data_IF_374753571011
#
_entry.id   IF_374753571011
#
_cell.length_a   1.000
_cell.length_b   1.000
_cell.length_c   1.000
_cell.angle_alpha   90.00
_cell.angle_beta   90.00
_cell.angle_gamma   90.00
#
_symmetry.space_group_name_H-M   'P 1'
#
loop_
_entity.id
_entity.type
_entity.pdbx_description
1 polymer ?
#
# COMPACT_ATOMS: atom_id res chain seq x y z
N UNK A 1 20.55 20.59 8.93
CA UNK A 1 20.64 19.97 9.66
C UNK A 1 21.19 18.44 9.80
N UNK A 2 22.16 18.13 10.28
CA UNK A 2 23.52 17.02 10.50
C UNK A 2 22.73 15.40 10.06
N UNK A 3 23.16 14.48 9.16
CA UNK A 3 22.58 13.32 9.25
C UNK A 3 23.15 12.00 9.99
N UNK A 4 23.12 12.58 11.66
CA UNK A 4 23.74 11.43 12.94
C UNK A 4 22.61 10.67 13.16
N UNK A 5 22.58 9.42 12.60
CA UNK A 5 21.84 8.58 13.17
C UNK A 5 21.48 8.83 14.88
N UNK A 6 22.44 9.26 15.90
CA UNK A 6 22.24 9.36 17.38
C UNK A 6 21.31 10.37 17.39
N UNK A 7 21.05 11.64 16.88
CA UNK A 7 20.07 12.51 16.93
C UNK A 7 18.52 11.92 16.83
N UNK A 8 18.54 10.86 16.28
CA UNK A 8 17.00 10.60 16.10
C UNK A 8 16.41 9.58 16.97
N UNK A 9 17.29 8.96 18.12
CA UNK A 9 16.54 7.95 19.09
C UNK A 9 16.86 9.35 20.23
N UNK A 10 17.47 9.91 20.23
CA UNK A 10 17.97 11.18 21.36
C UNK A 10 16.34 12.38 20.98
N UNK A 11 15.88 12.62 19.53
CA UNK A 11 14.85 13.24 19.42
C UNK A 11 13.68 12.77 19.66
N UNK A 12 13.43 10.93 20.34
CA UNK A 12 11.79 11.18 21.19
C UNK A 12 11.68 11.50 22.59
N UNK A 13 12.64 11.20 23.14
CA UNK A 13 13.22 11.39 24.17
C UNK A 13 12.87 12.93 24.29
N UNK A 14 13.73 14.00 23.33
CA UNK A 14 13.35 15.24 23.71
C UNK A 14 11.77 15.59 23.35
N UNK A 15 11.02 14.95 22.31
CA UNK A 15 9.90 15.74 22.28
C UNK A 15 9.01 15.02 23.57
N UNK A 16 8.81 13.76 24.14
CA UNK A 16 8.79 13.24 25.25
C UNK A 16 8.74 13.91 26.36
N UNK A 17 9.98 15.06 26.80
CA UNK A 17 10.27 14.63 28.22
C UNK A 17 10.84 16.48 28.04
N UNK A 18 10.95 17.16 27.07
CA UNK A 18 11.13 18.69 27.14
C UNK A 18 10.01 19.23 27.66
N UNK A 19 10.83 20.37 28.95
CA UNK A 19 9.50 21.37 29.40
C UNK A 19 9.41 22.61 27.83
N UNK A 20 8.02 22.42 27.99
CA UNK A 20 7.27 23.57 26.82
C UNK A 20 8.00 24.63 27.36
N UNK A 21 9.25 25.35 27.06
CA UNK A 21 10.22 26.00 27.04
C UNK A 21 9.53 27.80 25.93
N UNK A 22 9.15 28.72 25.97
CA UNK A 22 9.17 29.80 25.45
C UNK A 22 10.24 29.90 23.89
N UNK A 23 10.84 29.59 24.04
CA UNK A 23 12.40 29.57 23.16
C UNK A 23 11.93 28.03 22.36
N UNK A 24 11.92 26.68 22.97
CA UNK A 24 11.07 25.74 22.11
C UNK A 24 9.93 26.38 21.43
N UNK A 25 9.03 26.77 21.96
CA UNK A 25 7.50 26.94 21.36
C UNK A 25 7.77 27.66 19.74
N UNK A 26 8.63 28.90 20.14
CA UNK A 26 8.76 29.79 19.23
C UNK A 26 9.49 28.96 17.98
N UNK A 27 10.82 27.93 18.35
CA UNK A 27 11.67 27.36 17.27
C UNK A 27 10.58 26.32 16.72
N UNK A 28 9.54 25.63 17.09
CA UNK A 28 9.04 24.80 16.82
C UNK A 28 7.74 25.34 15.69
N UNK A 29 7.45 26.85 16.42
CA UNK A 29 6.52 27.41 15.44
C UNK A 29 7.27 27.73 13.89
N UNK A 30 8.16 28.40 14.09
CA UNK A 30 9.40 28.65 12.76
C UNK A 30 9.06 27.37 11.94
N UNK A 31 9.55 26.32 12.25
CA UNK A 31 10.23 25.20 11.80
C UNK A 31 8.50 24.06 11.30
N UNK A 32 8.56 23.52 10.64
CA UNK A 32 8.02 22.78 9.86
C UNK A 32 8.65 21.00 10.52
N UNK A 33 8.32 20.61 11.62
CA UNK A 33 8.86 19.74 12.49
C UNK A 33 8.41 18.19 11.96
N UNK A 34 6.84 18.27 11.44
CA UNK A 34 6.54 17.35 10.95
C UNK A 34 6.64 16.61 9.62
N UNK A 35 7.28 18.03 9.23
CA UNK A 35 7.43 17.57 7.63
C UNK A 35 8.54 17.13 7.48
N UNK A 36 9.53 17.66 8.18
CA UNK A 36 10.90 17.47 8.41
C UNK A 36 11.53 15.94 8.87
N UNK A 37 10.36 15.42 9.71
CA UNK A 37 10.46 14.36 10.33
C UNK A 37 9.93 12.92 9.08
N UNK A 38 8.82 13.99 8.39
CA UNK A 38 8.64 12.84 7.40
C UNK A 38 9.66 12.58 5.69
N UNK A 39 9.84 13.56 5.82
CA UNK A 39 11.70 13.96 4.87
C UNK A 39 12.47 13.05 5.56
N UNK A 40 12.84 12.84 6.69
CA UNK A 40 13.77 12.29 7.39
C UNK A 40 13.49 10.36 7.41
N UNK A 41 12.09 10.43 7.05
CA UNK A 41 11.97 8.60 7.01
C UNK A 41 11.62 8.60 8.27
N UNK A 42 11.10 9.01 9.63
CA UNK A 42 10.70 9.26 10.35
C UNK A 42 9.34 9.13 10.99
N UNK A 43 8.44 8.36 10.25
CA UNK A 43 6.72 8.74 10.56
C UNK A 43 6.33 8.15 11.82
N UNK A 44 6.64 7.51 12.52
CA UNK A 44 6.35 7.09 13.22
C UNK A 44 6.87 8.10 14.61
N UNK A 45 7.40 9.06 14.91
CA UNK A 45 7.96 9.71 15.66
C UNK A 45 6.50 11.34 15.06
N UNK A 46 5.82 11.23 14.05
CA UNK A 46 4.95 12.55 13.82
C UNK A 46 3.75 12.79 14.73
N UNK A 47 3.34 10.98 15.00
CA UNK A 47 2.07 11.38 16.12
C UNK A 47 2.44 11.86 17.27
N UNK A 48 3.76 11.04 17.72
CA UNK A 48 4.14 11.05 19.28
C UNK A 48 4.33 13.03 19.24
N UNK A 49 4.89 13.37 18.23
CA UNK A 49 5.15 14.87 17.99
C UNK A 49 3.85 15.46 18.18
N UNK A 50 2.89 15.12 17.53
CA UNK A 50 1.45 16.26 17.87
C UNK A 50 0.72 15.50 19.32
N UNK A 51 0.88 14.60 19.79
CA UNK A 51 0.64 14.14 20.97
C UNK A 51 1.27 15.11 22.06
N UNK A 52 2.60 15.34 21.67
CA UNK A 52 3.65 16.26 23.44
C UNK A 52 2.85 17.71 22.68
N UNK A 53 2.68 17.79 21.61
CA UNK A 53 2.52 19.20 21.46
C UNK A 53 0.77 19.62 22.05
N UNK A 54 -0.11 18.85 22.29
CA UNK A 54 -1.17 18.51 22.49
C UNK A 54 -1.40 18.33 24.25
N UNK A 55 0.24 17.78 24.46
CA UNK A 55 -0.38 17.85 26.05
C UNK A 55 0.75 18.96 26.69
N UNK A 56 1.03 19.92 25.80
CA UNK A 56 1.81 21.39 26.77
C UNK A 56 0.61 22.15 27.31
N UNK A 57 0.76 22.09 28.31
CA UNK A 57 0.31 22.81 29.32
C UNK A 57 0.88 24.27 29.45
N UNK A 58 0.05 24.58 28.60
CA UNK A 58 1.21 26.77 27.65
C UNK A 58 -0.26 27.25 27.35
N UNK A 59 0.13 28.43 27.45
CA UNK A 59 -1.00 29.64 26.53
C UNK A 59 -0.46 29.30 25.08
N UNK A 60 -1.79 28.93 24.55
CA UNK A 60 -1.82 28.99 22.79
C UNK A 60 -1.13 27.59 22.17
N UNK A 61 -0.92 26.72 23.01
CA UNK A 61 -0.74 25.32 22.62
C UNK A 61 -2.14 24.86 21.79
N UNK A 62 -2.64 24.72 21.56
CA UNK A 62 -4.14 24.54 20.63
C UNK A 62 -3.60 25.24 18.98
N UNK A 63 -3.16 26.77 19.07
CA UNK A 63 -2.68 27.12 17.84
C UNK A 63 -1.78 26.50 17.24
N UNK A 64 -0.66 26.42 18.60
CA UNK A 64 0.49 25.37 17.92
C UNK A 64 0.28 24.21 17.30
N UNK A 65 -0.93 23.53 17.83
CA UNK A 65 -1.12 22.01 17.18
C UNK A 65 -1.73 22.74 16.31
N UNK A 66 -2.36 23.22 15.35
CA UNK A 66 -3.56 23.52 14.48
C UNK A 66 -2.26 24.03 13.05
N UNK A 67 -0.99 24.93 13.77
CA UNK A 67 -0.23 25.55 12.21
C UNK A 67 0.82 24.57 12.14
N UNK A 68 1.12 23.60 12.91
CA UNK A 68 2.01 22.92 12.83
C UNK A 68 1.59 21.64 12.01
N UNK A 69 0.08 21.11 12.15
CA UNK A 69 -0.56 20.58 11.31
C UNK A 69 -1.08 20.75 9.87
N UNK A 70 -1.61 22.14 10.10
CA UNK A 70 -1.58 22.93 8.20
C UNK A 70 -0.26 23.19 7.90
N UNK A 71 1.04 23.30 8.18
CA UNK A 71 1.97 22.91 7.56
C UNK A 71 2.72 21.44 7.33
N UNK A 72 2.25 20.60 8.16
CA UNK A 72 2.43 19.49 7.22
C UNK A 72 1.18 19.21 6.44
N UNK A 73 0.09 19.14 6.63
CA UNK A 73 -0.74 19.00 5.25
C UNK A 73 -0.72 19.96 4.07
N UNK A 74 0.33 20.88 4.00
CA UNK A 74 0.72 21.63 3.00
C UNK A 74 1.96 20.60 2.18
N UNK A 75 2.29 20.10 3.62
CA UNK A 75 3.61 19.17 2.87
C UNK A 75 3.45 18.27 1.87
N UNK A 76 1.94 17.44 3.03
CA UNK A 76 1.59 16.12 2.28
C UNK A 76 0.83 16.31 0.90
N UNK A 77 0.23 17.40 0.77
CA UNK A 77 -0.55 18.01 -0.19
C UNK A 77 0.70 18.02 -1.76
N UNK A 78 1.90 18.36 -0.91
CA UNK A 78 2.61 18.19 -2.10
C UNK A 78 3.55 17.15 -2.72
N UNK A 79 3.78 16.13 -1.56
CA UNK A 79 3.73 15.36 -1.82
C UNK A 79 2.69 14.33 -2.68
N UNK A 80 1.30 14.41 -2.31
CA UNK A 80 0.39 14.18 -3.14
C UNK A 80 0.46 14.34 -4.24
N UNK A 81 0.42 15.46 -4.97
CA UNK A 81 1.00 16.09 -6.36
C UNK A 81 1.47 15.09 -6.80
N UNK A 82 2.99 15.01 -6.88
CA UNK A 82 3.59 13.83 -7.13
C UNK A 82 3.43 12.58 -7.10
N UNK A 83 2.83 12.07 -6.34
CA UNK A 83 2.68 10.43 -6.34
C UNK A 83 0.80 10.74 -7.26
N UNK A 84 0.03 11.24 -7.68
CA UNK A 84 -1.08 11.36 -8.18
C UNK A 84 -0.90 10.92 -9.81
N UNK A 85 0.34 11.64 -9.89
CA UNK A 85 1.24 11.91 -11.19
C UNK A 85 1.20 10.40 -12.11
N UNK A 86 1.66 9.65 -11.09
CA UNK A 86 1.80 8.00 -11.10
C UNK A 86 0.84 7.00 -10.66
N UNK A 87 0.57 5.77 -11.97
CA UNK A 87 -0.58 4.94 -11.72
C UNK A 87 -0.37 4.17 -10.49
N UNK A 88 0.56 3.59 -10.21
CA UNK A 88 1.44 2.62 -9.28
C UNK A 88 0.98 3.19 -7.71
N UNK A 89 1.80 4.63 -7.61
CA UNK A 89 1.31 5.33 -6.64
C UNK A 89 0.52 5.44 -6.23
N UNK A 90 -0.78 6.47 -6.60
CA UNK A 90 -2.00 6.24 -6.77
C UNK A 90 -2.60 5.07 -6.34
N UNK A 91 -2.52 4.04 -6.88
CA UNK A 91 -3.07 2.97 -6.69
C UNK A 91 -2.36 2.82 -4.93
N UNK A 92 -1.21 2.69 -4.53
CA UNK A 92 -0.93 2.71 -3.33
C UNK A 92 -1.37 3.32 -2.03
N UNK A 93 -2.24 4.49 -2.69
CA UNK A 93 -2.54 5.47 -1.65
C UNK A 93 -4.07 5.42 -1.73
N UNK A 94 -4.74 4.43 -2.83
CA UNK A 94 -6.26 4.13 -2.03
C UNK A 94 -5.91 2.69 -1.96
N UNK A 95 -5.15 1.62 -1.74
CA UNK A 95 -5.12 0.86 -0.46
C UNK A 95 -4.97 1.53 0.65
N UNK A 96 -4.28 2.64 1.25
CA UNK A 96 -4.31 3.00 2.77
C UNK A 96 -5.78 3.11 2.74
N UNK A 97 -6.25 4.47 1.74
CA UNK A 97 -7.66 4.78 2.02
C UNK A 97 -9.23 4.06 2.39
N UNK A 98 -8.76 2.84 1.26
CA UNK A 98 -9.89 1.99 1.47
C UNK A 98 -9.59 0.96 2.77
N UNK A 99 -8.86 0.84 3.64
CA UNK A 99 -8.39 -0.44 4.65
C UNK A 99 -8.68 -1.87 4.31
N UNK A 100 -8.61 -1.85 2.80
CA UNK A 100 -9.16 -3.13 2.34
C UNK A 100 -8.27 -3.97 2.89
N UNK A 101 -6.86 -3.65 3.54
CA UNK A 101 -5.61 -4.42 3.41
C UNK A 101 -5.46 -3.92 4.97
N UNK A 102 -6.06 -4.29 6.14
CA UNK A 102 -5.41 -4.00 7.40
C UNK A 102 -4.64 -5.45 7.39
N UNK A 103 -3.50 -5.24 8.10
CA UNK A 103 -2.10 -6.45 8.07
C UNK A 103 -1.91 -6.88 6.76
N UNK A 104 -1.68 -6.71 5.78
CA UNK A 104 -0.99 -6.86 4.56
C UNK A 104 0.55 -7.18 5.12
N UNK A 105 1.20 -8.36 4.86
CA UNK A 105 2.44 -8.44 5.25
C UNK A 105 3.16 -7.74 4.24
N UNK A 106 4.12 -7.19 4.52
CA UNK A 106 5.12 -6.47 3.80
C UNK A 106 5.56 -7.00 2.49
N UNK A 107 6.15 -8.34 2.48
CA UNK A 107 6.28 -8.92 1.55
C UNK A 107 5.28 -8.86 0.04
N UNK A 108 3.73 -9.10 0.46
CA UNK A 108 2.96 -9.28 -0.67
C UNK A 108 2.58 -7.16 -0.86
N UNK A 109 2.62 -6.63 0.29
CA UNK A 109 2.75 -5.30 -0.37
C UNK A 109 3.88 -4.34 -1.55
N UNK A 110 5.17 -5.43 -1.29
CA UNK A 110 6.40 -4.93 -2.44
C UNK A 110 6.27 -6.04 -3.40
N UNK A 111 5.55 -7.24 -3.66
CA UNK A 111 5.30 -7.92 -4.87
C UNK A 111 4.24 -6.81 -5.44
N UNK A 112 3.16 -6.54 -5.03
CA UNK A 112 1.76 -5.81 -5.64
C UNK A 112 2.49 -4.63 -6.62
N UNK A 113 3.32 -3.96 -5.40
CA UNK A 113 3.81 -2.22 -6.07
C UNK A 113 5.27 -2.60 -6.36
N UNK A 114 6.31 -3.43 -6.40
CA UNK A 114 7.62 -3.45 -6.02
C UNK A 114 7.91 -1.58 -7.02
N UNK A 115 7.97 -0.76 -6.03
CA UNK A 115 8.23 0.00 -6.60
C UNK A 115 9.61 0.93 -6.81
N UNK A 116 9.87 1.13 -8.29
CA UNK A 116 11.39 1.86 -8.24
C UNK A 116 11.76 2.53 -7.52
N UNK A 117 13.42 3.02 -7.28
CA UNK A 117 13.80 3.71 -6.82
C UNK A 117 13.18 5.55 -6.58
N UNK A 118 12.62 5.92 -7.75
CA UNK A 118 12.10 6.80 -7.97
C UNK A 118 10.84 7.26 -7.21
N UNK A 119 10.32 6.17 -7.60
CA UNK A 119 8.33 5.88 -6.64
C UNK A 119 8.62 5.79 -5.30
N UNK A 120 10.05 5.12 -4.70
CA UNK A 120 10.35 5.03 -3.26
C UNK A 120 10.81 6.35 -2.98
N UNK A 121 11.39 7.07 -3.67
CA UNK A 121 11.39 8.97 -3.17
C UNK A 121 9.88 9.50 -3.48
N UNK A 122 9.55 9.38 -4.18
CA UNK A 122 7.83 9.61 -3.69
C UNK A 122 7.10 9.56 -2.98
N UNK A 123 7.43 8.66 -2.44
CA UNK A 123 6.74 8.08 -1.10
C UNK A 123 7.27 8.72 0.17
N UNK A 124 7.12 10.06 0.42
CA UNK A 124 7.78 10.71 1.44
C UNK A 124 6.87 10.53 2.64
N UNK A 125 5.68 10.09 1.86
CA UNK A 125 4.25 9.84 3.02
C UNK A 125 3.80 8.11 3.79
N UNK A 126 5.01 7.37 3.13
CA UNK A 126 4.98 6.47 3.47
C UNK A 126 4.16 5.22 3.40
N UNK A 127 3.35 5.49 2.11
CA UNK A 127 2.35 4.87 2.31
C UNK A 127 2.71 3.29 1.79
N UNK A 128 3.90 2.77 1.39
CA UNK A 128 4.59 2.06 0.99
C UNK A 128 4.62 1.06 2.56
N UNK A 129 4.98 1.34 3.35
CA UNK A 129 4.88 0.96 4.88
C UNK A 129 4.70 1.83 6.20
N UNK A 130 5.20 2.53 6.47
CA UNK A 130 4.80 3.30 7.92
C UNK A 130 3.00 3.23 7.67
N UNK A 131 2.20 3.82 6.77
CA UNK A 131 0.71 3.87 7.26
C UNK A 131 0.25 3.03 7.12
N UNK A 132 0.98 1.75 6.53
CA UNK A 132 0.25 0.57 6.47
C UNK A 132 0.77 -0.33 7.98
N UNK A 133 1.71 0.36 8.74
CA UNK A 133 2.40 -0.78 10.09
C UNK A 133 1.77 0.39 11.34
N UNK A 134 1.72 1.27 11.13
CA UNK A 134 1.56 2.50 12.37
C UNK A 134 0.12 2.97 12.60
N UNK A 135 -0.77 2.12 13.68
CA UNK A 135 -2.13 2.45 13.66
C UNK A 135 -2.24 3.99 14.12
N UNK A 136 -1.49 4.83 15.04
CA UNK A 136 -1.64 6.35 14.79
C UNK A 136 -1.29 7.27 13.64
N UNK A 137 -0.07 6.49 13.42
CA UNK A 137 0.94 7.28 12.22
C UNK A 137 -0.65 7.17 10.34
N UNK A 138 -1.18 6.10 10.74
CA UNK A 138 -2.39 5.49 9.51
C UNK A 138 -3.65 6.30 10.03
N UNK A 139 -4.13 6.31 11.12
CA UNK A 139 -5.23 7.67 11.67
C UNK A 139 -4.23 8.90 11.17
N UNK A 140 -3.56 9.28 11.60
CA UNK A 140 -3.20 10.56 11.44
C UNK A 140 -3.38 11.03 9.61
N UNK A 141 -3.21 9.82 8.81
CA UNK A 141 -2.59 9.95 7.58
C UNK A 141 -4.53 9.76 6.68
N UNK A 142 -4.97 8.79 7.09
CA UNK A 142 -6.30 8.78 7.14
C UNK A 142 -7.35 9.75 7.09
N UNK A 143 -7.57 10.64 8.44
CA UNK A 143 -8.34 12.01 8.42
C UNK A 143 -7.73 12.73 7.60
N UNK A 144 -6.38 13.36 7.25
CA UNK A 144 -5.92 14.29 6.18
C UNK A 144 -6.43 13.64 4.76
N UNK A 145 -6.13 12.54 4.41
CA UNK A 145 -7.18 11.92 3.13
C UNK A 145 -8.47 12.24 2.96
N UNK A 146 -9.30 11.99 3.95
CA UNK A 146 -10.95 12.04 4.56
C UNK A 146 -11.03 13.33 4.48
N UNK A 147 -10.44 14.52 4.98
CA UNK A 147 -11.27 15.72 5.60
C UNK A 147 -10.72 16.60 3.88
N UNK A 148 -11.85 17.17 3.14
CA UNK A 148 -11.50 17.71 2.00
C UNK A 148 -11.07 19.24 2.48
N UNK A 149 -11.08 19.82 3.78
CA UNK A 149 -10.39 21.20 4.46
C UNK A 149 -9.12 20.64 4.69
N UNK A 150 -8.61 19.72 5.06
CA UNK A 150 -7.51 19.28 4.66
C UNK A 150 -6.59 18.61 3.40
N UNK A 151 -6.90 17.84 2.67
CA UNK A 151 -6.51 17.95 1.73
C UNK A 151 -6.72 18.38 0.80
N UNK A 152 -7.73 19.42 0.57
CA UNK A 152 -8.60 20.00 -0.68
C UNK A 152 -8.51 19.28 -2.05
N UNK A 153 -7.54 19.84 -3.25
CA UNK A 153 -8.23 19.25 -4.36
C UNK A 153 -7.41 17.84 -4.62
N UNK A 154 -6.38 17.65 -3.20
CA UNK A 154 -5.78 16.04 -3.50
C UNK A 154 -6.76 14.62 -2.41
N UNK A 155 -7.58 15.31 -2.26
CA UNK A 155 -9.11 14.65 -2.34
C UNK A 155 -9.34 13.37 -2.97
N UNK A 156 -9.56 12.24 -2.55
CA UNK A 156 -9.41 10.91 -3.78
C UNK A 156 -10.34 11.03 -4.05
N UNK A 157 -10.45 11.42 -5.90
CA UNK A 157 -11.85 11.51 -6.86
C UNK A 157 -11.88 10.43 -7.61
N UNK A 158 -12.97 10.54 -8.17
CA UNK A 158 -13.19 9.54 -9.13
C UNK A 158 -12.32 9.61 -10.25
N UNK A 159 -11.60 10.04 -10.88
CA UNK A 159 -10.37 10.18 -11.66
C UNK A 159 -9.42 9.72 -10.88
N UNK A 160 -8.96 9.50 -9.82
CA UNK A 160 -7.88 9.33 -9.09
C UNK A 160 -8.39 7.31 -8.61
N UNK A 161 -9.46 7.19 -8.28
CA UNK A 161 -9.97 5.92 -8.25
C UNK A 161 -9.67 4.66 -9.84
N UNK A 162 -10.30 5.83 -10.82
CA UNK A 162 -9.66 5.42 -12.42
C UNK A 162 -8.36 4.94 -12.30
N UNK A 163 -7.64 5.97 -12.38
CA UNK A 163 -6.51 5.46 -12.26
C UNK A 163 -5.78 4.35 -11.18
N UNK A 164 -6.01 4.28 -10.12
CA UNK A 164 -5.47 2.90 -9.30
C UNK A 164 -6.52 1.74 -10.01
N UNK A 165 -7.41 1.90 -10.35
CA UNK A 165 -8.43 0.76 -11.34
C UNK A 165 -7.67 0.75 -12.08
N UNK A 166 -6.91 1.35 -13.05
CA UNK A 166 -6.27 1.11 -14.74
C UNK A 166 -4.89 -0.11 -13.93
N UNK A 167 -4.30 0.60 -12.79
CA UNK A 167 -2.97 0.16 -12.34
C UNK A 167 -3.64 -1.50 -11.95
N UNK A 168 -4.31 -1.75 -11.29
CA UNK A 168 -4.70 -2.79 -10.44
C UNK A 168 -5.21 -4.09 -11.96
N UNK A 169 -6.28 -3.68 -12.68
CA UNK A 169 -6.13 -4.02 -13.94
C UNK A 169 -4.86 -4.69 -14.85
N UNK A 170 -4.19 -3.60 -15.21
CA UNK A 170 -2.79 -4.34 -15.57
C UNK A 170 -2.05 -5.18 -14.88
N UNK A 171 -1.90 -5.07 -13.82
CA UNK A 171 -1.59 -6.05 -12.75
C UNK A 171 -2.24 -7.35 -12.59
N UNK A 172 -3.23 -7.67 -12.30
CA UNK A 172 -3.89 -8.56 -12.32
C UNK A 172 -3.87 -9.22 -14.06
N UNK A 173 -3.69 -8.58 -15.25
CA UNK A 173 -3.45 -9.02 -17.01
C UNK A 173 -1.88 -9.57 -16.71
N UNK A 174 -1.33 -8.44 -16.55
CA UNK A 174 0.33 -8.86 -16.55
C UNK A 174 1.12 -9.95 -15.39
N UNK A 175 0.19 -10.76 -14.96
CA UNK A 175 0.73 -12.29 -14.05
C UNK A 175 0.27 -13.01 -14.58
N UNK A 176 0.68 -14.05 -16.12
CA UNK A 176 0.78 -15.19 -16.37
C UNK A 176 1.11 -16.07 -15.01
N UNK A 177 0.36 -16.81 -14.98
CA UNK A 177 0.99 -18.62 -14.54
C UNK A 177 2.22 -18.54 -14.85
N UNK A 178 3.28 -18.68 -13.95
CA UNK A 178 4.20 -19.44 -13.83
C UNK A 178 3.81 -20.84 -14.86
N UNK A 179 4.28 -21.57 -15.75
CA UNK A 179 3.81 -22.96 -15.97
C UNK A 179 4.99 -23.73 -15.29
N UNK A 180 4.90 -23.53 -14.08
CA UNK A 180 5.03 -25.11 -13.52
C UNK A 180 4.18 -26.09 -13.66
N UNK A 181 4.84 -26.93 -14.45
CA UNK A 181 4.31 -28.34 -14.58
C UNK A 181 3.50 -28.85 -13.18
N UNK A 182 2.22 -28.85 -13.22
CA UNK A 182 1.77 -29.08 -12.39
C UNK A 182 2.00 -30.58 -11.50
N UNK A 183 2.93 -30.65 -11.12
CA UNK A 183 3.65 -31.94 -10.19
C UNK A 183 2.39 -31.79 -9.44
N UNK A 184 1.18 -32.87 -9.60
CA UNK A 184 0.26 -33.13 -8.38
C UNK A 184 1.54 -34.62 -8.16
N UNK A 185 1.81 -34.68 -7.06
CA UNK A 185 3.13 -35.78 -6.40
C UNK A 185 1.86 -36.67 -6.44
N UNK A 186 0.44 -36.94 -6.23
CA UNK A 186 -0.35 -38.21 -6.05
C UNK A 186 -0.07 -38.92 -7.24
N UNK A 187 -0.01 -38.39 -8.36
CA UNK A 187 0.12 -39.06 -9.87
C UNK A 187 1.29 -39.96 -9.67
N UNK A 188 2.83 -39.38 -9.18
CA UNK A 188 3.87 -39.64 -9.65
C UNK A 188 4.17 -41.02 -8.15
N UNK A 189 3.46 -40.85 -7.03
CA UNK A 189 3.22 -42.00 -6.11
C UNK A 189 2.37 -42.84 -6.48
N UNK A 190 1.34 -42.70 -7.07
CA UNK A 190 0.38 -43.96 -7.67
C UNK A 190 0.77 -44.81 -8.66
N UNK A 191 1.78 -44.33 -9.86
CA UNK A 191 2.82 -44.78 -10.53
C UNK A 191 3.88 -45.82 -10.26
N UNK A 192 4.05 -45.79 -9.24
CA UNK A 192 5.67 -46.95 -8.74
C UNK A 192 4.59 -47.71 -8.06
N UNK A 193 5.04 -49.05 -8.94
CA UNK A 193 4.63 -50.57 -8.64
C UNK A 193 5.24 -51.18 -7.92
N UNK A 194 5.68 -50.64 -6.72
CA UNK A 194 6.54 -51.19 -5.31
C UNK A 194 6.67 -50.31 -4.07
N UNK A 195 6.69 -51.00 -2.97
CA UNK A 195 6.50 -49.76 -1.99
C UNK A 195 7.90 -49.39 -1.43
N UNK A 196 9.38 -50.38 -2.05
CA UNK A 196 10.28 -49.50 -2.01
C UNK A 196 10.63 -48.30 -2.84
N UNK A 197 10.29 -48.67 -4.10
CA UNK A 197 10.89 -47.47 -4.79
C UNK A 197 9.69 -46.36 -4.70
N UNK A 198 8.80 -46.66 -4.24
CA UNK A 198 7.73 -45.20 -3.70
C UNK A 198 8.50 -44.28 -2.45
N UNK A 199 8.75 -45.35 -1.50
CA UNK A 199 9.57 -45.17 -0.19
C UNK A 199 10.83 -44.45 -0.91
N UNK A 200 11.85 -44.71 -1.61
CA UNK A 200 13.29 -43.94 -1.89
C UNK A 200 12.93 -42.61 -2.90
N UNK A 201 11.43 -42.68 -4.15
CA UNK A 201 11.01 -41.36 -4.57
C UNK A 201 10.62 -40.15 -3.11
N UNK A 202 9.29 -41.17 -2.47
CA UNK A 202 9.36 -40.13 -1.20
C UNK A 202 10.18 -39.51 -0.57
N UNK A 203 11.09 -40.16 -0.12
CA UNK A 203 12.26 -39.50 0.51
C UNK A 203 13.25 -38.62 -0.61
N UNK A 204 13.20 -39.31 -1.70
CA UNK A 204 14.13 -38.18 -2.24
C UNK A 204 13.30 -36.64 -2.35
N UNK A 205 11.46 -36.54 -2.99
CA UNK A 205 11.05 -35.59 -2.37
C UNK A 205 11.35 -34.94 -1.20
N UNK A 206 11.03 -35.80 -0.09
CA UNK A 206 11.13 -34.34 1.47
C UNK A 206 12.70 -33.79 1.75
N UNK A 207 13.45 -34.58 0.76
CA UNK A 207 14.94 -33.60 0.83
C UNK A 207 14.63 -32.91 -0.14
N UNK A 208 14.41 -33.15 -1.32
CA UNK A 208 14.61 -32.07 -2.49
C UNK A 208 13.54 -30.67 -1.82
N UNK A 209 12.06 -31.09 -1.02
CA UNK A 209 11.46 -30.46 -1.14
C UNK A 209 12.48 -29.52 0.51
N UNK A 210 12.91 -30.05 1.45
CA UNK A 210 13.54 -29.51 2.34
C UNK A 210 14.65 -28.37 1.58
N UNK A 211 15.59 -28.93 0.71
CA UNK A 211 16.67 -28.00 -0.68
C UNK A 211 16.05 -26.95 -1.13
N UNK A 212 14.92 -26.72 -1.69
CA UNK A 212 13.76 -26.55 -2.46
C UNK A 212 12.95 -24.64 -1.43
N UNK A 213 12.69 -25.33 -0.38
CA UNK A 213 12.42 -24.75 0.51
C UNK A 213 13.27 -23.87 1.64
N UNK A 214 14.53 -24.03 1.12
CA UNK A 214 15.31 -23.41 1.85
C UNK A 214 16.41 -22.22 0.99
N UNK A 215 16.30 -23.05 -0.32
CA UNK A 215 17.09 -22.32 -1.53
C UNK A 215 16.14 -21.04 -2.00
N UNK A 216 15.35 -21.39 -2.71
CA UNK A 216 14.62 -20.51 -3.91
C UNK A 216 13.40 -21.00 -3.90
N UNK A 217 12.41 -19.46 -3.51
CA UNK A 217 11.32 -19.16 -4.53
C UNK A 217 10.52 -19.71 -3.79
N UNK A 218 9.84 -20.34 -2.44
CA UNK A 218 9.11 -20.50 -1.90
C UNK A 218 7.81 -19.56 -1.57
N UNK A 219 8.55 -18.70 -0.45
CA UNK A 219 7.71 -17.51 -0.01
C UNK A 219 7.74 -16.22 -1.34
N UNK A 220 8.70 -16.07 -2.09
CA UNK A 220 7.73 -15.23 -3.26
C UNK A 220 6.51 -15.87 -3.83
N UNK A 221 6.48 -16.93 -4.45
CA UNK A 221 4.99 -17.64 -5.00
C UNK A 221 4.19 -17.62 -4.17
N UNK A 222 4.10 -17.77 -2.80
CA UNK A 222 3.08 -17.45 -2.19
C UNK A 222 2.87 -16.11 -1.92
N UNK A 223 3.87 -14.88 -1.98
CA UNK A 223 3.51 -13.83 -1.68
C UNK A 223 2.74 -13.61 -3.14
N UNK A 224 3.37 -13.82 -4.51
CA UNK A 224 2.56 -13.34 -5.62
C UNK A 224 0.86 -13.92 -5.95
N UNK A 225 1.00 -15.22 -5.39
CA UNK A 225 -0.75 -15.68 -5.30
C UNK A 225 -1.55 -14.46 -4.31
N UNK A 226 -1.11 -14.19 -3.10
CA UNK A 226 -1.43 -13.46 -2.29
C UNK A 226 -1.86 -12.61 -2.61
N UNK A 227 -0.73 -11.41 -3.30
CA UNK A 227 -0.79 -10.34 -4.14
C UNK A 227 -1.61 -10.10 -5.12
N UNK A 228 -1.67 -11.05 -6.01
CA UNK A 228 -2.85 -10.94 -6.87
C UNK A 228 -3.73 -10.67 -6.59
N UNK A 229 -4.69 -12.29 -5.69
CA UNK A 229 -5.03 -12.08 -5.14
C UNK A 229 -6.01 -11.02 -4.20
N UNK A 230 -5.01 -10.37 -3.74
CA UNK A 230 -5.06 -8.58 -3.16
C UNK A 230 -5.70 -7.60 -4.21
N UNK A 231 -4.85 -7.42 -5.80
CA UNK A 231 -4.91 -7.03 -6.84
C UNK A 231 -6.51 -7.07 -6.83
N UNK A 232 -7.10 -8.14 -6.93
CA UNK A 232 -8.71 -8.22 -7.36
C UNK A 232 -9.34 -7.69 -6.48
N UNK A 233 -9.47 -7.61 -4.95
CA UNK A 233 -10.24 -7.22 -4.04
C UNK A 233 -9.93 -5.51 -4.26
N UNK A 234 -8.52 -5.18 -4.26
CA UNK A 234 -8.64 -3.98 -4.85
C UNK A 234 -9.29 -3.44 -5.58
N UNK A 235 -8.78 -4.01 -6.68
CA UNK A 235 -9.84 -3.94 -8.10
C UNK A 235 -11.73 -3.75 -7.91
N UNK A 236 -12.01 -4.80 -6.84
CA UNK A 236 -13.58 -4.68 -6.94
C UNK A 236 -14.13 -3.38 -6.14
N UNK A 237 -13.15 -2.90 -5.43
CA UNK A 237 -13.50 -1.67 -4.38
C UNK A 237 -13.05 -0.72 -5.34
N UNK A 238 -12.48 -0.26 -5.90
CA UNK A 238 -12.04 1.12 -6.86
C UNK A 238 -12.71 1.51 -7.52
N UNK A 239 -13.60 0.32 -8.44
CA UNK A 239 -14.65 0.11 -9.56
C UNK A 239 -15.56 1.03 -9.55
N UNK A 240 -16.07 0.90 -8.17
CA UNK A 240 -17.82 1.53 -8.27
C UNK A 240 -17.44 3.38 -7.68
N UNK A 241 -16.16 3.12 -7.63
CA UNK A 241 -16.07 4.55 -7.03
C UNK A 241 -15.07 5.56 -8.43
N UNK A 242 -14.85 4.79 -9.56
CA UNK A 242 -13.90 5.01 -10.35
C UNK A 242 -14.86 6.30 -11.74
N UNK A 243 -14.31 6.74 -12.19
CA UNK A 243 -15.13 7.58 -12.87
C UNK A 243 -14.60 7.03 -14.21
N UNK A 244 -15.39 7.47 -15.18
CA UNK A 244 -15.65 7.22 -16.60
C UNK A 244 -14.31 7.44 -17.06
N UNK A 245 -13.41 6.89 -17.91
CA UNK A 245 -12.28 6.82 -18.50
C UNK A 245 -12.13 6.20 -19.97
N UNK A 246 -11.53 6.52 -20.91
CA UNK A 246 -11.42 5.61 -22.24
C UNK A 246 -10.36 4.72 -21.77
N UNK A 247 -9.71 5.24 -21.40
CA UNK A 247 -8.38 3.99 -21.01
C UNK A 247 -9.33 2.33 -19.98
N UNK A 248 -9.65 3.02 -19.00
CA UNK A 248 -10.13 2.18 -17.96
C UNK A 248 -11.24 1.28 -18.71
N UNK A 249 -12.20 2.30 -19.42
CA UNK A 249 -13.29 1.46 -20.48
C UNK A 249 -12.40 -0.17 -21.64
N UNK A 250 -11.52 0.46 -21.90
CA UNK A 250 -10.63 -0.38 -22.94
C UNK A 250 -10.05 -1.34 -22.05
N UNK A 251 -9.59 -1.24 -21.27
CA UNK A 251 -8.62 -2.33 -20.47
C UNK A 251 -9.94 -3.27 -19.51
N UNK A 252 -11.10 -2.85 -19.47
CA UNK A 252 -12.11 -3.19 -18.42
C UNK A 252 -12.84 -4.24 -19.42
N UNK A 253 -13.01 -3.73 -21.21
CA UNK A 253 -13.59 -4.40 -21.76
C UNK A 253 -12.80 -5.52 -22.08
N UNK A 254 -11.66 -5.87 -22.08
CA UNK A 254 -10.91 -6.91 -23.00
C UNK A 254 -11.13 -8.36 -21.97
N UNK A 255 -11.62 -8.13 -21.07
CA UNK A 255 -11.81 -9.34 -19.62
C UNK A 255 -10.64 -10.29 -19.58
N UNK A 256 -9.74 -9.96 -19.66
CA UNK A 256 -8.80 -10.97 -19.91
C UNK A 256 -7.86 -11.06 -18.45
N UNK A 257 -8.43 -11.93 -17.30
CA UNK A 257 -7.89 -12.59 -16.22
C UNK A 257 -6.55 -13.09 -16.22
N UNK A 258 -5.69 -12.94 -15.94
CA UNK A 258 -4.47 -14.08 -15.52
C UNK A 258 -4.52 -15.39 -15.18
N UNK A 259 -3.88 -16.45 -15.67
CA UNK A 259 -4.32 -17.99 -14.55
C UNK A 259 -4.47 -18.17 -13.69
N UNK A 260 -3.82 -17.34 -12.63
CA UNK A 260 -3.64 -16.97 -11.17
C UNK A 260 -5.44 -17.19 -10.94
N UNK A 261 -6.15 -16.29 -11.91
CA UNK A 261 -7.48 -16.24 -11.21
C UNK A 261 -8.67 -17.31 -11.05
N UNK A 262 -7.71 -18.49 -11.50
CA UNK A 262 -8.60 -19.92 -10.87
C UNK A 262 -8.04 -20.43 -9.81
N UNK A 263 -7.09 -19.64 -8.80
CA UNK A 263 -7.39 -19.72 -7.59
C UNK A 263 -7.59 -19.00 -6.66
N UNK A 264 -8.66 -17.92 -6.98
CA UNK A 264 -9.65 -17.13 -6.39
C UNK A 264 -11.00 -16.83 -7.23
N UNK A 265 -11.66 -17.79 -7.62
CA UNK A 265 -13.05 -17.98 -8.36
C UNK A 265 -14.00 -16.40 -7.80
N UNK A 266 -13.78 -16.64 -6.44
CA UNK A 266 -15.05 -15.91 -5.80
C UNK A 266 -14.96 -14.24 -5.79
N UNK A 267 -13.20 -14.30 -6.07
CA UNK A 267 -12.86 -13.02 -6.38
C UNK A 267 -13.00 -12.72 -7.52
N UNK A 268 -12.58 -13.26 -8.49
CA UNK A 268 -12.79 -13.47 -9.86
C UNK A 268 -13.98 -13.01 -10.34
N UNK A 269 -15.38 -13.38 -9.91
CA UNK A 269 -16.41 -13.55 -9.90
C UNK A 269 -16.94 -11.85 -10.26
N UNK A 270 -16.63 -11.59 -8.33
CA UNK A 270 -16.94 -9.91 -8.05
C UNK A 270 -16.44 -8.96 -8.98
N UNK A 271 -14.74 -8.92 -8.64
CA UNK A 271 -14.14 -8.07 -10.06
C UNK A 271 -15.00 -8.01 -11.91
N UNK A 272 -15.20 -9.13 -12.12
CA UNK A 272 -16.13 -9.44 -13.54
C UNK A 272 -17.92 -8.90 -13.53
N UNK A 273 -18.16 -8.79 -12.30
CA UNK A 273 -19.99 -8.41 -11.78
C UNK A 273 -19.23 -6.52 -11.88
N UNK A 274 -18.17 -5.90 -10.98
CA UNK A 274 -17.71 -4.43 -11.07
C UNK A 274 -17.47 -4.06 -12.20
N UNK A 275 -16.60 -5.13 -12.93
CA UNK A 275 -16.15 -4.27 -14.88
C UNK A 275 -17.89 -4.40 -15.40
N UNK A 276 -18.57 -5.12 -15.03
CA UNK A 276 -19.89 -4.86 -15.95
C UNK A 276 -20.72 -4.14 -15.33
N UNK A 277 -20.81 -3.45 -14.17
CA UNK A 277 -21.44 -2.60 -14.00
C UNK A 277 -20.63 -0.98 -14.09
N UNK A 278 -19.49 -1.11 -14.26
CA UNK A 278 -18.44 -0.22 -14.63
C UNK A 278 -18.66 -0.05 -16.00
N UNK A 279 -19.03 -0.90 -17.17
CA UNK A 279 -18.79 -0.35 -18.59
C UNK A 279 -20.48 -0.44 -18.96
N UNK A 280 -21.56 -0.52 -17.86
CA UNK A 280 -22.75 -0.16 -17.88
C UNK A 280 -22.82 1.44 -17.73
N UNK A 281 -22.24 1.67 -16.63
CA UNK A 281 -22.15 3.39 -16.32
C UNK A 281 -21.59 4.29 -17.28
N UNK A 282 -20.66 3.64 -18.04
CA UNK A 282 -19.82 4.31 -19.16
C UNK A 282 -21.02 4.24 -20.40
N UNK A 283 -21.70 3.50 -20.63
CA UNK A 283 -22.56 3.43 -22.09
C UNK A 283 -23.85 4.17 -21.90
N UNK A 284 -24.23 4.39 -20.50
CA UNK A 284 -25.45 5.62 -20.17
C UNK A 284 -25.07 6.74 -20.25
N UNK A 285 -23.45 7.43 -19.95
CA UNK A 285 -22.68 8.61 -20.22
C UNK A 285 -22.80 9.47 -21.50
N UNK A 286 -22.56 8.28 -22.30
CA UNK A 286 -22.21 8.01 -23.63
C UNK A 286 -23.58 8.61 -24.59
N UNK A 287 -24.72 8.26 -24.17
CA UNK A 287 -26.28 8.35 -24.14
C UNK A 287 -26.56 9.40 -24.37
#
# INVERSE_FOLDING_TARGET
>A
MPKNPHLRHNFQSYIQGAAPTLELQEAVEQSSVASYLADWRSHYLIPDFFAAIGLWNIDGAPNLYDEQLRRFDRFAMGVLEVMYADHCLSALISIVKSEIIRDLDNGILRELFSLSKTQQSADKLSFSYWAQFSSDYRHLILEFLEDPHRSGIYTFTGERYATAAVYFIKYVYSHPEPILPSFSMRHLVQKADSSEAAQILQWQLLKNQRTLSLGWGSSNMFNSDCAYGHALRCLAHVLPQSAISEELITLASQHIFGPLSRKFPDRKREVKQEIARYLARAAHEKS
#
